data_IF_818119185048
#
_entry.id   IF_818119185048
#
_cell.length_a   1.000
_cell.length_b   1.000
_cell.length_c   1.000
_cell.angle_alpha   90.00
_cell.angle_beta   90.00
_cell.angle_gamma   90.00
#
_symmetry.space_group_name_H-M   'P 1'
#
loop_
_entity.id
_entity.type
_entity.pdbx_description
1 polymer ?
#
# COMPACT_ATOMS: atom_id res chain seq x y z
N UNK A 1 -8.05 -4.00 -10.49
CA UNK A 1 -7.97 -5.41 -9.87
C UNK A 1 -8.95 -6.64 -10.01
N UNK A 2 -8.41 -7.53 -10.42
CA UNK A 2 -9.01 -8.73 -10.37
C UNK A 2 -9.02 -9.73 -9.89
N UNK A 3 -9.99 -10.74 -9.39
CA UNK A 3 -9.09 -11.69 -8.41
C UNK A 3 -10.34 -13.12 -8.86
N UNK A 4 -9.69 -13.86 -9.43
CA UNK A 4 -10.57 -15.20 -9.84
C UNK A 4 -10.62 -15.95 -8.33
N UNK A 5 -11.84 -16.13 -8.01
CA UNK A 5 -12.50 -17.11 -7.33
C UNK A 5 -12.53 -18.67 -7.77
N UNK A 6 -11.84 -19.20 -6.85
CA UNK A 6 -11.71 -20.89 -7.41
C UNK A 6 -12.51 -21.62 -6.16
N UNK A 7 -12.85 -23.01 -6.41
CA UNK A 7 -14.07 -23.77 -5.44
C UNK A 7 -15.27 -23.13 -5.06
N UNK A 8 -15.58 -22.01 -4.95
CA UNK A 8 -16.58 -21.11 -4.23
C UNK A 8 -16.33 -20.44 -2.81
N UNK A 9 -14.94 -20.66 -2.80
CA UNK A 9 -14.11 -20.28 -1.53
C UNK A 9 -14.03 -18.93 -1.57
N UNK A 10 -14.76 -18.09 -1.20
CA UNK A 10 -15.36 -16.94 -1.26
C UNK A 10 -14.06 -16.47 -0.40
N UNK A 11 -14.54 -16.03 1.11
CA UNK A 11 -13.41 -16.18 2.16
C UNK A 11 -12.21 -15.57 1.81
N UNK A 12 -11.28 -17.03 1.46
CA UNK A 12 -10.23 -17.06 0.78
C UNK A 12 -9.87 -16.07 -0.60
N UNK A 13 -10.65 -15.89 -1.20
CA UNK A 13 -10.40 -14.42 -2.31
C UNK A 13 -10.74 -13.05 -1.36
N UNK A 14 -11.88 -12.96 -0.19
CA UNK A 14 -11.48 -11.54 0.45
C UNK A 14 -10.31 -11.80 0.58
N UNK A 15 -9.74 -12.36 1.43
CA UNK A 15 -8.36 -12.53 2.32
C UNK A 15 -6.88 -12.18 1.73
N UNK A 16 -7.41 -12.85 0.03
CA UNK A 16 -6.49 -12.52 -1.22
C UNK A 16 -6.47 -11.01 -1.52
N UNK A 17 -7.73 -10.59 -1.35
CA UNK A 17 -7.91 -9.06 -1.66
C UNK A 17 -7.27 -8.16 -0.90
N UNK A 18 -7.55 -8.37 0.66
CA UNK A 18 -7.40 -7.70 1.20
C UNK A 18 -5.91 -7.32 1.71
N UNK A 19 -5.44 -8.60 1.88
CA UNK A 19 -3.59 -8.84 1.59
C UNK A 19 -3.55 -7.79 0.62
N UNK A 20 -3.88 -7.95 -1.13
CA UNK A 20 -3.43 -7.56 -2.14
C UNK A 20 -2.83 -5.48 -2.09
N UNK A 21 -4.40 -5.25 -1.55
CA UNK A 21 -4.67 -3.88 -1.42
C UNK A 21 -3.68 -3.16 -0.31
N UNK A 22 -3.13 -4.19 0.73
CA UNK A 22 -2.64 -3.18 1.46
C UNK A 22 -1.33 -3.35 1.33
N UNK A 23 -0.74 -4.23 0.28
CA UNK A 23 0.58 -4.47 -0.31
C UNK A 23 0.55 -3.59 -1.09
N UNK A 24 -0.63 -2.60 -1.97
CA UNK A 24 -0.23 -1.79 -3.15
C UNK A 24 -0.58 -0.62 -2.27
N UNK A 25 -0.64 -0.30 -0.75
CA UNK A 25 -0.53 0.64 -0.40
C UNK A 25 -1.84 1.54 -0.28
N UNK A 26 -2.84 0.87 -0.85
CA UNK A 26 -4.12 2.19 -1.69
C UNK A 26 -5.20 2.59 -0.08
N UNK A 27 -4.96 1.73 0.77
CA UNK A 27 -5.46 2.20 2.39
C UNK A 27 -4.95 3.54 2.62
N UNK A 28 -3.63 3.60 2.66
CA UNK A 28 -2.76 4.78 2.76
C UNK A 28 -3.10 6.17 2.07
N UNK A 29 -2.82 5.57 1.11
CA UNK A 29 -3.24 6.36 0.32
C UNK A 29 -4.52 7.22 0.17
N UNK A 30 -5.36 6.43 0.13
CA UNK A 30 -6.88 6.90 0.53
C UNK A 30 -6.80 7.72 1.84
N UNK A 31 -6.52 7.29 3.11
CA UNK A 31 -6.58 8.11 4.23
C UNK A 31 -5.17 9.62 3.77
N UNK A 32 -4.32 9.70 3.04
CA UNK A 32 -3.35 10.59 2.80
C UNK A 32 -4.03 11.19 2.01
N UNK A 33 -5.32 11.13 0.94
CA UNK A 33 -5.99 12.11 0.21
C UNK A 33 -7.21 12.61 0.47
N UNK A 34 -7.28 12.21 1.65
CA UNK A 34 -8.65 12.72 2.21
C UNK A 34 -9.05 14.63 2.84
N UNK A 35 -7.19 14.55 2.85
CA UNK A 35 -7.11 16.49 3.00
C UNK A 35 -6.36 16.81 2.11
N UNK A 36 -6.42 18.00 2.22
CA UNK A 36 -5.62 18.96 0.97
C UNK A 36 -4.41 19.27 1.88
N UNK A 37 -2.80 18.63 1.71
CA UNK A 37 -1.54 18.59 1.99
C UNK A 37 -0.80 19.33 1.27
N UNK A 38 -0.40 20.37 2.01
CA UNK A 38 0.67 21.25 1.64
C UNK A 38 1.66 20.65 1.00
N UNK A 39 2.18 21.45 -0.71
CA UNK A 39 2.98 20.76 -1.69
C UNK A 39 3.97 20.44 -1.33
N UNK A 40 4.65 21.34 -0.40
CA UNK A 40 6.41 21.49 1.14
C UNK A 40 5.59 19.74 1.30
N UNK A 41 4.94 19.83 2.27
CA UNK A 41 4.75 18.14 3.13
C UNK A 41 4.62 16.97 2.38
N UNK A 42 3.89 17.42 1.22
CA UNK A 42 3.98 15.84 0.15
C UNK A 42 5.60 15.67 -0.27
N UNK A 43 6.24 16.75 -0.48
CA UNK A 43 7.46 16.18 -0.68
C UNK A 43 8.33 15.94 -0.24
N UNK A 44 8.12 16.25 1.63
CA UNK A 44 8.68 15.75 2.13
C UNK A 44 8.43 14.40 3.00
N UNK A 45 7.20 14.09 3.08
CA UNK A 45 6.67 12.41 2.92
C UNK A 45 7.39 11.76 1.83
N UNK A 46 7.43 12.16 0.69
CA UNK A 46 7.42 10.87 -0.32
C UNK A 46 9.03 11.07 -0.12
N UNK A 47 10.19 11.95 0.13
CA UNK A 47 11.75 11.85 0.21
C UNK A 47 11.98 10.68 1.62
N UNK A 48 10.89 10.61 2.85
CA UNK A 48 10.80 9.69 4.23
C UNK A 48 10.42 8.57 3.78
N UNK A 49 9.28 8.49 2.69
CA UNK A 49 8.93 7.44 2.12
C UNK A 49 9.64 6.08 1.26
N UNK A 50 10.55 6.95 0.90
CA UNK A 50 11.29 6.30 -0.29
C UNK A 50 13.22 5.77 0.48
N UNK A 51 13.26 6.32 1.43
CA UNK A 51 13.91 6.20 1.95
C UNK A 51 13.46 4.79 3.07
N UNK A 52 12.57 5.04 3.40
CA UNK A 52 12.03 3.43 3.97
C UNK A 52 11.49 2.38 3.32
N UNK A 53 11.63 2.73 2.15
CA UNK A 53 11.44 1.58 1.22
C UNK A 53 12.67 0.97 0.58
N UNK A 54 13.85 1.67 0.74
CA UNK A 54 15.10 1.30 0.44
C UNK A 54 14.93 -0.01 1.17
N UNK A 55 15.18 -1.14 1.24
CA UNK A 55 15.34 -2.48 2.11
C UNK A 55 16.85 -1.89 2.32
N UNK A 56 17.34 -1.53 3.69
CA UNK A 56 18.70 -1.89 4.07
C UNK A 56 19.18 -2.88 3.63
N UNK A 57 20.25 -2.92 2.66
CA UNK A 57 20.57 -3.87 2.30
C UNK A 57 21.70 -4.61 3.40
N UNK A 58 20.91 -5.18 4.51
CA UNK A 58 21.54 -5.86 5.16
C UNK A 58 22.95 -7.02 4.97
N UNK A 59 24.09 -6.20 4.53
CA UNK A 59 25.37 -6.76 4.19
C UNK A 59 25.91 -7.91 5.57
N UNK A 60 25.38 -8.89 5.24
CA UNK A 60 26.05 -10.19 6.06
C UNK A 60 25.29 -11.28 5.09
#
# INVERSE_FOLDING_TARGET
MQIVVRDNNIDQALKALKKKLQREGLFREMKLRNHFEKPSERRARERAEAVRRTPSHSTT
#
